data_IF_573039282368
#
_entry.id   IF_573039282368
#
_cell.length_a   1.000
_cell.length_b   1.000
_cell.length_c   1.000
_cell.angle_alpha   90.00
_cell.angle_beta   90.00
_cell.angle_gamma   90.00
#
_symmetry.space_group_name_H-M   'P 1'
#
loop_
_entity.id
_entity.type
_entity.pdbx_description
1 polymer ?
2 polymer ?
3 water ?
#
# COMPACT_ATOMS: atom_id res chain seq x y z
N UNK A 1 3.07 10.66 -2.13
CA UNK A 1 4.47 10.64 -1.69
C UNK A 1 5.03 12.06 -1.50
N UNK A 2 5.43 12.35 -0.26
CA UNK A 2 6.05 13.63 0.09
C UNK A 2 7.54 13.49 -0.13
N UNK A 3 8.11 14.46 -0.85
CA UNK A 3 9.50 14.39 -1.26
C UNK A 3 9.70 13.21 -2.22
N UNK A 4 10.88 12.63 -2.18
CA UNK A 4 11.18 11.52 -3.07
C UNK A 4 11.27 11.93 -4.52
N UNK A 5 11.14 10.95 -5.39
CA UNK A 5 11.42 11.18 -6.79
C UNK A 5 10.32 10.62 -7.67
N UNK A 6 10.09 11.27 -8.80
CA UNK A 6 9.27 10.68 -9.84
C UNK A 6 9.99 9.47 -10.37
N UNK A 7 9.22 8.44 -10.70
CA UNK A 7 9.83 7.17 -11.08
C UNK A 7 8.98 6.55 -12.15
N UNK A 8 9.36 5.34 -12.59
CA UNK A 8 8.54 4.60 -13.52
C UNK A 8 8.30 3.20 -12.96
N UNK A 9 7.30 2.53 -13.51
CA UNK A 9 6.90 1.21 -13.00
C UNK A 9 8.08 0.23 -12.95
N UNK A 10 9.05 0.35 -13.85
CA UNK A 10 10.15 -0.61 -13.91
C UNK A 10 10.96 -0.66 -12.61
N UNK A 11 11.00 0.44 -11.87
CA UNK A 11 11.72 0.47 -10.61
C UNK A 11 10.89 0.04 -9.40
N UNK A 12 9.66 -0.38 -9.65
CA UNK A 12 8.72 -0.85 -8.64
C UNK A 12 7.64 -1.76 -9.29
N UNK A 13 8.06 -2.82 -10.01
CA UNK A 13 7.19 -3.55 -10.93
C UNK A 13 6.12 -4.42 -10.27
N UNK A 14 6.17 -4.53 -8.95
CA UNK A 14 5.13 -5.14 -8.12
C UNK A 14 3.98 -4.18 -7.82
N UNK A 15 4.18 -2.89 -8.06
CA UNK A 15 3.15 -1.93 -7.73
C UNK A 15 1.87 -2.01 -8.56
N UNK A 16 0.75 -2.20 -7.88
CA UNK A 16 -0.56 -2.29 -8.50
C UNK A 16 -1.34 -1.00 -8.29
N UNK A 17 -2.03 -0.53 -9.35
CA UNK A 17 -2.90 0.66 -9.30
C UNK A 17 -4.37 0.26 -9.30
N UNK A 18 -5.08 0.56 -8.21
CA UNK A 18 -6.48 0.11 -8.04
C UNK A 18 -7.52 1.24 -8.18
N UNK A 19 -8.46 1.04 -9.05
CA UNK A 19 -9.46 2.01 -9.40
C UNK A 19 -10.85 1.45 -9.18
N UNK A 20 -11.81 2.35 -9.03
CA UNK A 20 -13.21 1.98 -8.93
C UNK A 20 -14.13 2.67 -9.97
N UNK A 21 -15.02 1.91 -10.61
CA UNK A 21 -15.96 2.52 -11.53
C UNK A 21 -17.26 2.86 -10.85
N UNK A 22 -17.70 4.09 -11.00
CA UNK A 22 -18.93 4.60 -10.39
C UNK A 22 -20.19 4.37 -11.24
N UNK A 23 -21.34 4.77 -10.72
CA UNK A 23 -22.58 4.46 -11.42
C UNK A 23 -22.62 5.05 -12.81
N UNK A 24 -22.08 6.24 -13.00
CA UNK A 24 -22.09 6.82 -14.34
C UNK A 24 -21.33 6.04 -15.43
N UNK A 25 -20.18 5.54 -15.07
CA UNK A 25 -19.19 5.10 -16.01
C UNK A 25 -17.86 5.76 -15.66
N UNK A 26 -17.88 6.76 -14.80
CA UNK A 26 -16.63 7.42 -14.36
C UNK A 26 -15.74 6.55 -13.44
N UNK A 27 -14.44 6.57 -13.68
CA UNK A 27 -13.51 5.69 -12.98
C UNK A 27 -12.50 6.52 -12.24
N UNK A 28 -12.34 6.28 -10.96
CA UNK A 28 -11.37 7.02 -10.18
C UNK A 28 -10.46 6.15 -9.31
N UNK A 29 -9.31 6.68 -9.01
CA UNK A 29 -8.27 5.94 -8.30
C UNK A 29 -8.68 5.73 -6.85
N UNK A 30 -8.35 4.56 -6.33
CA UNK A 30 -8.78 4.20 -5.01
C UNK A 30 -7.54 4.11 -4.11
N UNK A 31 -6.67 3.16 -4.43
CA UNK A 31 -5.50 2.88 -3.59
C UNK A 31 -4.41 2.15 -4.37
N UNK A 32 -3.24 2.09 -3.75
CA UNK A 32 -2.19 1.23 -4.22
C UNK A 32 -2.39 -0.21 -3.75
N UNK A 33 -1.47 -1.07 -4.20
CA UNK A 33 -1.40 -2.45 -3.79
C UNK A 33 -0.12 -3.05 -4.32
N UNK A 34 0.06 -4.36 -4.12
CA UNK A 34 1.29 -5.05 -4.48
C UNK A 34 1.02 -6.46 -4.98
N UNK A 35 1.69 -6.82 -6.07
CA UNK A 35 1.57 -8.12 -6.66
C UNK A 35 2.45 -9.15 -5.93
N UNK A 36 1.82 -10.04 -5.20
CA UNK A 36 2.58 -10.99 -4.37
C UNK A 36 2.62 -12.41 -4.94
N UNK A 37 1.84 -12.63 -5.99
CA UNK A 37 1.94 -13.85 -6.78
C UNK A 37 1.15 -13.51 -8.02
N UNK A 38 1.25 -14.33 -9.08
CA UNK A 38 0.64 -13.92 -10.34
C UNK A 38 -0.85 -13.58 -10.28
N UNK A 39 -1.61 -14.29 -9.43
CA UNK A 39 -3.07 -14.07 -9.37
C UNK A 39 -3.52 -13.15 -8.22
N UNK A 40 -2.56 -12.71 -7.39
CA UNK A 40 -2.89 -12.06 -6.12
C UNK A 40 -2.21 -10.72 -5.88
N UNK A 41 -3.04 -9.74 -5.57
CA UNK A 41 -2.58 -8.44 -5.20
C UNK A 41 -2.99 -8.21 -3.78
N UNK A 42 -2.09 -7.70 -2.99
CA UNK A 42 -2.40 -7.37 -1.61
C UNK A 42 -2.46 -5.85 -1.36
N UNK A 43 -3.42 -5.43 -0.57
CA UNK A 43 -3.71 -4.04 -0.25
C UNK A 43 -4.27 -3.90 1.16
N UNK A 44 -4.98 -2.80 1.39
CA UNK A 44 -5.55 -2.43 2.67
C UNK A 44 -7.07 -2.49 2.67
N UNK A 45 -7.65 -3.02 3.72
CA UNK A 45 -9.09 -3.23 3.75
C UNK A 45 -9.90 -1.93 3.66
N UNK A 46 -9.35 -0.84 4.21
CA UNK A 46 -10.07 0.42 4.27
C UNK A 46 -10.33 0.97 2.87
N UNK A 47 -9.53 0.56 1.89
CA UNK A 47 -9.75 0.97 0.51
C UNK A 47 -11.08 0.56 -0.06
N UNK A 48 -11.63 -0.50 0.49
CA UNK A 48 -12.79 -1.14 -0.08
C UNK A 48 -14.02 -1.21 0.82
N UNK A 49 -13.83 -0.84 2.06
CA UNK A 49 -14.84 -1.08 3.06
C UNK A 49 -16.13 -0.31 2.73
N UNK A 50 -16.04 0.91 2.23
CA UNK A 50 -17.21 1.61 1.78
C UNK A 50 -17.99 1.07 0.57
N UNK A 51 -17.32 0.48 -0.39
CA UNK A 51 -17.96 -0.06 -1.57
C UNK A 51 -17.46 -1.50 -1.82
N UNK A 52 -17.99 -2.51 -1.00
CA UNK A 52 -17.29 -3.81 -1.13
C UNK A 52 -17.60 -4.77 -2.28
N UNK A 53 -18.31 -4.31 -3.28
CA UNK A 53 -18.54 -5.13 -4.45
C UNK A 53 -17.33 -5.18 -5.38
N UNK A 54 -16.77 -6.37 -5.53
CA UNK A 54 -15.61 -6.67 -6.34
C UNK A 54 -15.73 -6.31 -7.82
N UNK A 55 -16.97 -6.28 -8.28
CA UNK A 55 -17.30 -5.93 -9.65
C UNK A 55 -16.92 -4.51 -10.01
N UNK A 56 -17.02 -3.61 -9.05
CA UNK A 56 -16.70 -2.23 -9.30
C UNK A 56 -15.22 -1.87 -9.42
N UNK A 57 -14.33 -2.83 -9.31
CA UNK A 57 -12.91 -2.54 -9.23
C UNK A 57 -12.13 -3.00 -10.43
N UNK A 58 -11.08 -2.24 -10.71
CA UNK A 58 -10.14 -2.59 -11.75
C UNK A 58 -8.74 -2.43 -11.19
N UNK A 59 -7.87 -3.37 -11.55
CA UNK A 59 -6.49 -3.35 -11.13
C UNK A 59 -5.60 -3.25 -12.35
N UNK A 60 -4.70 -2.26 -12.35
CA UNK A 60 -3.66 -2.17 -13.39
C UNK A 60 -2.32 -2.57 -12.83
N UNK A 61 -1.56 -3.26 -13.65
CA UNK A 61 -0.18 -3.57 -13.39
C UNK A 61 0.60 -2.99 -14.52
N UNK A 62 1.83 -2.63 -14.28
CA UNK A 62 2.65 -2.09 -15.37
C UNK A 62 2.35 -0.62 -15.63
N UNK A 63 1.71 0.07 -14.67
CA UNK A 63 1.18 1.43 -14.91
C UNK A 63 2.06 2.47 -14.19
N UNK A 64 2.61 3.44 -14.94
CA UNK A 64 3.45 4.50 -14.37
C UNK A 64 2.69 5.87 -14.26
N UNK A 65 1.52 5.99 -14.87
CA UNK A 65 0.77 7.25 -14.81
C UNK A 65 -0.63 7.03 -14.29
N UNK A 66 -1.16 8.05 -13.61
CA UNK A 66 -2.41 7.96 -12.87
C UNK A 66 -3.65 7.92 -13.77
N UNK A 67 -3.71 8.85 -14.73
CA UNK A 67 -4.89 9.02 -15.55
C UNK A 67 -4.66 8.76 -17.02
N UNK A 68 -3.50 8.24 -17.37
CA UNK A 68 -3.25 7.84 -18.76
C UNK A 68 -2.55 6.49 -18.78
N UNK A 69 -2.38 5.94 -19.98
CA UNK A 69 -1.86 4.59 -20.21
C UNK A 69 -0.33 4.54 -20.31
N UNK A 70 0.25 3.42 -19.91
CA UNK A 70 1.69 3.18 -19.94
C UNK A 70 1.86 2.00 -20.88
N UNK A 71 2.88 2.06 -21.73
CA UNK A 71 3.19 0.95 -22.62
C UNK A 71 3.60 -0.27 -21.78
N UNK A 72 2.86 -1.35 -21.96
CA UNK A 72 3.13 -2.59 -21.24
C UNK A 72 2.16 -2.88 -20.10
N UNK A 73 1.25 -1.96 -19.81
CA UNK A 73 0.33 -2.15 -18.69
C UNK A 73 -0.72 -3.22 -19.00
N UNK A 74 -1.25 -3.83 -17.95
CA UNK A 74 -2.28 -4.86 -18.10
C UNK A 74 -3.41 -4.56 -17.12
N UNK A 75 -4.62 -4.60 -17.64
CA UNK A 75 -5.84 -4.37 -16.89
C UNK A 75 -6.48 -5.67 -16.38
N UNK A 76 -6.93 -5.69 -15.13
CA UNK A 76 -7.59 -6.86 -14.51
C UNK A 76 -8.89 -6.53 -13.77
N UNK A 77 -9.80 -7.49 -13.84
CA UNK A 77 -10.97 -7.53 -12.98
C UNK A 77 -10.58 -8.17 -11.67
N UNK A 78 -11.44 -8.03 -10.67
CA UNK A 78 -11.25 -8.62 -9.37
C UNK A 78 -12.22 -9.77 -9.23
N UNK A 79 -11.68 -10.99 -9.12
CA UNK A 79 -12.48 -12.21 -9.04
C UNK A 79 -12.85 -12.56 -7.60
N UNK A 80 -12.03 -12.12 -6.65
CA UNK A 80 -12.33 -12.28 -5.22
C UNK A 80 -11.78 -11.08 -4.46
N UNK A 81 -12.61 -10.47 -3.63
CA UNK A 81 -12.20 -9.31 -2.82
C UNK A 81 -12.32 -9.70 -1.36
N UNK A 82 -11.18 -9.90 -0.71
CA UNK A 82 -11.13 -10.47 0.64
C UNK A 82 -10.70 -9.41 1.64
N UNK A 83 -11.67 -8.92 2.41
CA UNK A 83 -11.41 -8.00 3.49
C UNK A 83 -11.16 -8.78 4.77
N UNK A 84 -10.35 -8.22 5.64
CA UNK A 84 -10.05 -8.87 6.90
C UNK A 84 -11.22 -8.73 7.87
N UNK A 85 -11.67 -9.87 8.41
CA UNK A 85 -12.84 -9.90 9.29
C UNK A 85 -12.70 -9.04 10.54
N UNK A 86 -11.52 -9.04 11.13
CA UNK A 86 -11.23 -8.17 12.28
C UNK A 86 -10.77 -6.76 11.92
N UNK A 87 -10.98 -6.34 10.67
CA UNK A 87 -10.72 -4.94 10.34
C UNK A 87 -11.53 -4.02 11.24
N UNK A 88 -10.96 -2.87 11.57
CA UNK A 88 -11.69 -1.85 12.28
C UNK A 88 -11.03 -0.49 12.08
N UNK A 89 -11.83 0.55 12.00
CA UNK A 89 -11.32 1.90 11.98
C UNK A 89 -11.59 2.60 13.32
N UNK A 90 -10.55 2.95 14.04
CA UNK A 90 -10.64 3.54 15.35
C UNK A 90 -10.86 4.98 15.11
N UNK A 91 -10.78 5.76 16.18
CA UNK A 91 -10.82 7.20 16.10
C UNK A 91 -9.64 7.83 15.36
N UNK A 92 -8.42 7.33 15.56
CA UNK A 92 -7.24 7.81 14.83
C UNK A 92 -6.59 6.86 13.81
N UNK A 93 -6.69 5.55 14.01
CA UNK A 93 -5.96 4.56 13.23
C UNK A 93 -6.83 3.41 12.79
N UNK A 94 -6.30 2.55 11.94
CA UNK A 94 -7.00 1.38 11.45
C UNK A 94 -6.31 0.15 11.98
N UNK A 95 -7.05 -0.90 12.20
CA UNK A 95 -6.53 -2.16 12.72
C UNK A 95 -6.82 -3.26 11.74
N UNK A 96 -5.90 -4.22 11.64
CA UNK A 96 -6.01 -5.33 10.68
C UNK A 96 -6.33 -4.82 9.28
N UNK A 97 -5.57 -3.81 8.88
CA UNK A 97 -5.79 -3.10 7.63
C UNK A 97 -5.10 -3.83 6.49
N UNK A 98 -5.73 -4.91 6.05
CA UNK A 98 -5.14 -5.81 5.08
C UNK A 98 -6.23 -6.44 4.25
N UNK A 99 -5.97 -6.57 2.95
CA UNK A 99 -6.97 -7.01 1.99
C UNK A 99 -6.31 -7.76 0.86
N UNK A 100 -7.06 -8.64 0.23
CA UNK A 100 -6.56 -9.42 -0.89
C UNK A 100 -7.52 -9.38 -2.06
N UNK A 101 -6.96 -9.26 -3.26
CA UNK A 101 -7.71 -9.24 -4.50
C UNK A 101 -7.15 -10.34 -5.37
N UNK A 102 -8.00 -11.25 -5.82
CA UNK A 102 -7.60 -12.17 -6.88
C UNK A 102 -7.96 -11.56 -8.21
N UNK A 103 -6.98 -11.40 -9.06
CA UNK A 103 -7.16 -10.69 -10.30
C UNK A 103 -7.35 -11.63 -11.47
N UNK A 104 -8.26 -11.28 -12.36
CA UNK A 104 -8.45 -12.01 -13.60
C UNK A 104 -8.65 -11.08 -14.74
N UNK A 105 -8.00 -11.29 -15.83
CA UNK A 105 -8.25 -10.48 -17.02
C UNK A 105 -9.59 -11.02 -17.56
N UNK A 106 -10.15 -10.12 -18.43
CA UNK A 106 -11.43 -10.45 -19.03
C UNK A 106 -11.26 -11.73 -19.86
N UNK A 107 -10.01 -12.05 -20.16
CA UNK A 107 -9.63 -13.23 -20.93
C UNK A 107 -9.17 -14.37 -20.04
N UNK A 108 -9.36 -14.24 -18.73
CA UNK A 108 -9.15 -15.29 -17.79
C UNK A 108 -7.77 -15.52 -17.23
N UNK A 109 -6.80 -14.70 -17.62
CA UNK A 109 -5.41 -14.82 -17.14
C UNK A 109 -5.05 -14.08 -15.85
N UNK A 110 -4.12 -14.63 -15.10
CA UNK A 110 -3.42 -13.99 -14.00
C UNK A 110 -2.29 -13.12 -14.66
N UNK A 111 -1.50 -12.38 -13.89
CA UNK A 111 -0.47 -11.50 -14.43
C UNK A 111 0.70 -12.31 -15.02
N UNK A 112 1.32 -11.76 -16.06
CA UNK A 112 2.51 -12.33 -16.65
C UNK A 112 3.73 -11.40 -16.53
N UNK A 113 4.75 -11.84 -15.80
CA UNK A 113 5.95 -11.01 -15.64
C UNK A 113 6.48 -10.46 -16.96
N UNK A 114 6.95 -9.21 -16.91
CA UNK A 114 7.54 -8.52 -18.04
C UNK A 114 8.52 -7.51 -17.47
N UNK A 115 9.14 -6.75 -18.35
CA UNK A 115 9.98 -5.64 -17.97
C UNK A 115 9.27 -4.72 -16.95
N UNK A 116 7.94 -4.67 -16.98
CA UNK A 116 7.20 -3.72 -16.15
C UNK A 116 6.32 -4.38 -15.09
N UNK A 117 6.30 -5.72 -15.02
CA UNK A 117 5.46 -6.44 -14.05
C UNK A 117 6.22 -7.61 -13.42
N UNK A 118 6.41 -7.56 -12.11
CA UNK A 118 7.03 -8.66 -11.36
C UNK A 118 6.33 -8.79 -10.01
N UNK A 119 6.45 -9.96 -9.37
CA UNK A 119 5.88 -10.20 -8.04
C UNK A 119 6.88 -9.75 -7.00
N UNK A 120 6.42 -9.50 -5.77
CA UNK A 120 7.27 -9.15 -4.64
C UNK A 120 7.08 -10.24 -3.58
N UNK A 121 8.18 -10.76 -3.06
CA UNK A 121 8.14 -11.82 -2.06
C UNK A 121 7.54 -11.35 -0.72
N UNK A 122 6.78 -12.24 -0.09
CA UNK A 122 6.36 -12.05 1.30
C UNK A 122 7.49 -12.39 2.24
N UNK A 123 7.48 -11.79 3.45
CA UNK A 123 8.49 -12.17 4.43
C UNK A 123 8.15 -13.50 5.08
N UNK A 124 9.07 -14.02 5.88
CA UNK A 124 8.83 -15.19 6.71
C UNK A 124 8.03 -14.72 7.88
N UNK A 125 7.23 -15.61 8.45
CA UNK A 125 6.32 -15.20 9.51
C UNK A 125 7.08 -14.62 10.72
N UNK A 126 6.68 -13.42 11.10
CA UNK A 126 7.25 -12.68 12.23
C UNK A 126 8.69 -12.20 12.03
N UNK A 127 9.23 -12.43 10.83
CA UNK A 127 10.58 -11.98 10.48
C UNK A 127 10.52 -10.58 9.86
N UNK A 128 11.04 -9.58 10.60
CA UNK A 128 11.12 -8.20 10.13
C UNK A 128 12.57 -7.69 10.29
N UNK A 129 12.98 -6.72 9.47
CA UNK A 129 14.37 -6.28 9.54
C UNK A 129 14.60 -5.33 10.70
N UNK A 130 15.85 -4.96 10.92
CA UNK A 130 16.22 -4.10 12.03
C UNK A 130 15.57 -2.76 11.91
N UNK A 131 15.37 -2.13 13.05
CA UNK A 131 14.96 -0.74 13.10
C UNK A 131 16.14 0.09 12.61
N UNK A 132 15.86 1.19 11.93
CA UNK A 132 16.87 1.96 11.22
C UNK A 132 17.22 1.45 9.82
N UNK A 133 16.64 0.33 9.40
CA UNK A 133 16.80 -0.15 8.02
C UNK A 133 16.05 0.76 7.03
N UNK A 134 16.62 0.96 5.85
CA UNK A 134 16.04 1.82 4.82
C UNK A 134 15.13 1.00 3.89
N UNK A 135 13.90 1.45 3.72
CA UNK A 135 12.90 0.78 2.88
C UNK A 135 12.35 1.73 1.82
N UNK A 136 11.70 1.17 0.81
CA UNK A 136 11.12 1.92 -0.30
C UNK A 136 9.61 1.92 -0.24
N UNK A 137 9.01 3.08 -0.51
CA UNK A 137 7.55 3.21 -0.67
C UNK A 137 7.29 3.85 -2.02
N UNK A 138 6.09 3.63 -2.56
CA UNK A 138 5.75 4.04 -3.90
C UNK A 138 4.29 4.37 -3.94
N UNK A 139 3.90 5.31 -4.80
CA UNK A 139 2.47 5.57 -4.99
C UNK A 139 2.12 6.81 -5.79
N UNK A 140 0.80 7.02 -5.98
CA UNK A 140 0.24 8.15 -6.70
C UNK A 140 -0.38 9.13 -5.71
N UNK A 141 0.11 9.09 -4.47
CA UNK A 141 -0.48 9.88 -3.40
C UNK A 141 -0.04 11.34 -3.50
N UNK A 142 -0.66 12.18 -2.69
CA UNK A 142 -0.36 13.61 -2.73
C UNK A 142 1.10 13.89 -2.51
N UNK A 143 1.60 14.94 -3.16
CA UNK A 143 2.97 15.40 -2.93
C UNK A 143 3.08 16.37 -1.73
N UNK A 144 1.93 16.84 -1.23
CA UNK A 144 1.84 17.66 0.00
C UNK A 144 0.49 17.42 0.65
N UNK A 145 0.49 17.30 1.97
CA UNK A 145 -0.77 17.20 2.74
C UNK A 145 -1.86 18.13 2.27
N UNK A 146 -1.46 19.37 1.95
CA UNK A 146 -2.42 20.43 1.65
C UNK A 146 -2.91 20.45 0.21
N UNK A 147 -2.34 19.61 -0.65
CA UNK A 147 -2.73 19.58 -2.06
C UNK A 147 -4.15 19.05 -2.22
N UNK A 148 -4.77 19.44 -3.32
CA UNK A 148 -6.08 18.97 -3.74
C UNK A 148 -5.92 17.97 -4.88
N UNK A 149 -4.90 18.17 -5.72
CA UNK A 149 -4.63 17.27 -6.84
C UNK A 149 -3.63 16.17 -6.50
N UNK A 150 -3.60 15.14 -7.35
CA UNK A 150 -2.66 14.04 -7.21
C UNK A 150 -1.70 14.07 -8.39
N UNK A 151 -0.46 13.60 -8.17
CA UNK A 151 0.51 13.66 -9.25
C UNK A 151 0.11 12.69 -10.36
N UNK A 152 0.49 13.02 -11.59
CA UNK A 152 0.14 12.17 -12.75
C UNK A 152 1.16 11.04 -12.92
N UNK A 153 2.38 11.28 -12.48
CA UNK A 153 3.47 10.32 -12.58
C UNK A 153 3.71 9.62 -11.24
N UNK A 154 4.00 8.34 -11.30
CA UNK A 154 4.34 7.58 -10.10
C UNK A 154 5.56 8.15 -9.40
N UNK A 155 5.53 8.14 -8.07
CA UNK A 155 6.69 8.47 -7.28
C UNK A 155 7.12 7.38 -6.30
N UNK A 156 8.34 7.50 -5.81
CA UNK A 156 8.85 6.67 -4.72
C UNK A 156 9.80 7.47 -3.82
N UNK A 157 10.06 6.94 -2.63
CA UNK A 157 11.01 7.57 -1.72
C UNK A 157 11.53 6.52 -0.76
N UNK A 158 12.47 6.91 0.09
CA UNK A 158 13.07 5.99 1.04
C UNK A 158 12.79 6.50 2.46
N UNK A 159 12.40 5.56 3.33
CA UNK A 159 12.17 5.82 4.74
C UNK A 159 12.85 4.71 5.55
N UNK A 160 13.08 4.99 6.83
CA UNK A 160 13.70 4.02 7.72
C UNK A 160 12.69 3.53 8.73
N UNK A 161 12.69 2.22 8.96
CA UNK A 161 11.89 1.59 10.00
C UNK A 161 12.25 2.18 11.35
N UNK A 162 11.21 2.40 12.15
CA UNK A 162 11.37 2.98 13.48
C UNK A 162 11.04 1.90 14.51
N UNK A 163 11.69 1.98 15.66
CA UNK A 163 11.48 0.99 16.73
C UNK A 163 10.07 1.13 17.28
N UNK A 164 9.51 0.07 17.76
CA UNK A 164 8.23 0.21 18.42
C UNK A 164 8.29 1.14 19.63
N UNK A 165 9.34 1.02 20.40
CA UNK A 165 9.49 1.81 21.57
C UNK A 165 9.51 3.24 21.20
N UNK A 166 10.23 3.57 20.15
CA UNK A 166 10.24 4.92 19.76
C UNK A 166 8.83 5.23 19.37
N UNK A 167 8.21 4.34 18.63
CA UNK A 167 6.93 4.64 18.05
C UNK A 167 5.84 4.88 19.05
N UNK A 168 5.92 4.20 20.17
CA UNK A 168 4.93 4.23 21.24
C UNK A 168 5.13 5.41 22.17
N UNK A 169 6.10 6.26 21.86
CA UNK A 169 6.29 7.48 22.61
C UNK A 169 5.15 8.45 22.46
N UNK A 170 4.86 9.18 23.63
CA UNK A 170 3.65 9.99 23.53
C UNK A 170 3.71 11.11 22.52
N UNK A 171 4.86 11.75 22.34
CA UNK A 171 4.96 12.76 21.33
C UNK A 171 4.96 12.14 19.90
N UNK A 172 5.12 10.83 19.81
CA UNK A 172 4.81 10.10 18.58
C UNK A 172 3.36 9.65 18.55
N UNK A 173 3.10 8.37 18.64
CA UNK A 173 1.73 7.93 18.55
C UNK A 173 1.19 7.32 19.83
N UNK A 174 2.07 7.13 20.81
CA UNK A 174 1.69 6.54 22.06
C UNK A 174 1.13 5.15 21.90
N UNK A 175 -0.01 4.92 22.53
CA UNK A 175 -0.65 3.63 22.60
C UNK A 175 -1.20 3.05 21.30
N UNK A 176 -1.42 3.93 20.35
CA UNK A 176 -2.20 3.66 19.15
C UNK A 176 -1.45 2.81 18.12
N UNK A 177 -0.13 2.79 18.19
CA UNK A 177 0.68 1.85 17.40
C UNK A 177 0.81 0.54 18.14
N UNK A 178 0.31 -0.52 17.52
CA UNK A 178 0.32 -1.86 18.13
C UNK A 178 1.37 -2.71 17.43
N UNK A 179 1.61 -3.90 17.95
CA UNK A 179 2.68 -4.76 17.45
C UNK A 179 2.40 -5.32 16.07
N UNK A 180 1.17 -5.20 15.59
CA UNK A 180 0.80 -5.68 14.26
C UNK A 180 1.00 -4.59 13.21
N UNK A 181 1.55 -3.46 13.64
CA UNK A 181 1.88 -2.34 12.79
C UNK A 181 3.39 -2.08 12.79
N UNK A 182 3.90 -1.43 11.75
CA UNK A 182 5.27 -0.89 11.74
C UNK A 182 5.24 0.60 11.47
N UNK A 183 6.13 1.34 12.13
CA UNK A 183 6.35 2.74 11.79
C UNK A 183 7.58 2.87 10.92
N UNK A 184 7.58 3.88 10.07
CA UNK A 184 8.70 4.20 9.20
C UNK A 184 8.59 5.68 8.87
N UNK A 185 9.72 6.36 8.85
CA UNK A 185 9.74 7.78 8.60
C UNK A 185 11.10 8.17 8.18
N UNK A 186 11.19 9.40 7.72
CA UNK A 186 12.45 10.04 7.44
C UNK A 186 13.15 10.55 8.70
N UNK A 187 14.52 10.23 8.75
CA UNK A 187 15.19 10.78 9.94
C UNK A 187 15.04 12.29 10.07
N UNK A 188 15.08 13.08 9.02
CA UNK A 188 14.77 14.51 9.15
C UNK A 188 13.32 14.92 8.89
N UNK A 189 12.44 13.95 8.74
CA UNK A 189 11.02 14.21 8.56
C UNK A 189 10.63 14.95 7.27
N UNK A 190 11.40 14.74 6.24
CA UNK A 190 11.21 15.44 4.96
C UNK A 190 10.48 14.60 3.91
N UNK A 191 10.47 13.28 4.06
CA UNK A 191 9.75 12.43 3.12
C UNK A 191 8.80 11.45 3.81
N UNK A 192 7.73 11.06 3.13
CA UNK A 192 6.66 10.24 3.70
C UNK A 192 5.72 9.75 2.59
N UNK A 193 4.88 8.78 2.93
CA UNK A 193 3.66 8.51 2.17
C UNK A 193 2.62 9.55 2.59
N UNK A 194 1.57 9.72 1.77
CA UNK A 194 0.50 10.68 2.05
C UNK A 194 -0.85 10.15 1.57
N UNK A 195 -1.86 11.02 1.56
CA UNK A 195 -3.20 10.63 1.13
C UNK A 195 -3.12 10.11 -0.31
N UNK A 196 -3.73 8.95 -0.56
CA UNK A 196 -3.67 8.34 -1.87
C UNK A 196 -2.53 7.34 -2.10
N UNK A 197 -1.64 7.17 -1.13
CA UNK A 197 -0.62 6.12 -1.20
C UNK A 197 -1.07 4.83 -0.48
N UNK A 198 -2.21 4.97 0.22
CA UNK A 198 -2.86 3.91 0.96
C UNK A 198 -2.93 2.62 0.19
N UNK A 199 -2.76 1.51 0.91
CA UNK A 199 -2.70 0.16 0.30
C UNK A 199 -1.38 -0.18 -0.37
N UNK A 200 -0.53 0.81 -0.59
CA UNK A 200 0.75 0.64 -1.28
C UNK A 200 1.82 -0.11 -0.49
N UNK A 201 2.92 -0.50 -1.19
CA UNK A 201 4.00 -1.27 -0.58
C UNK A 201 5.04 -0.48 0.22
N UNK A 202 5.47 -1.09 1.30
CA UNK A 202 6.74 -0.77 1.94
C UNK A 202 7.64 -1.96 1.69
N UNK A 203 8.75 -1.73 1.00
CA UNK A 203 9.64 -2.81 0.58
C UNK A 203 11.03 -2.62 1.18
N UNK A 204 11.51 -3.66 1.81
CA UNK A 204 12.73 -3.62 2.52
C UNK A 204 13.54 -4.79 2.06
N UNK A 205 14.85 -4.71 2.13
CA UNK A 205 15.69 -5.83 1.80
C UNK A 205 15.88 -6.67 3.04
N UNK A 206 15.47 -7.93 3.01
CA UNK A 206 15.56 -8.76 4.19
C UNK A 206 16.27 -10.04 3.88
N UNK A 207 17.29 -10.40 4.64
CA UNK A 207 18.33 -11.31 4.15
C UNK A 207 18.89 -10.61 2.93
N UNK A 208 18.91 -11.26 1.77
CA UNK A 208 19.21 -10.57 0.54
C UNK A 208 18.03 -10.20 -0.30
N UNK A 209 16.83 -10.49 0.17
CA UNK A 209 15.67 -10.42 -0.68
C UNK A 209 14.92 -9.12 -0.46
N UNK A 210 14.44 -8.57 -1.55
CA UNK A 210 13.52 -7.46 -1.50
C UNK A 210 12.22 -8.06 -1.05
N UNK A 211 11.68 -7.57 0.04
CA UNK A 211 10.50 -8.17 0.61
C UNK A 211 9.41 -7.14 0.95
N UNK A 212 8.14 -7.55 0.90
CA UNK A 212 7.01 -6.68 1.25
C UNK A 212 6.83 -6.70 2.76
N UNK A 213 7.34 -5.66 3.40
CA UNK A 213 7.38 -5.58 4.84
C UNK A 213 6.17 -4.82 5.41
N UNK A 214 5.63 -3.88 4.64
CA UNK A 214 4.47 -3.13 5.06
C UNK A 214 3.49 -2.78 3.97
N UNK A 215 2.32 -2.31 4.42
CA UNK A 215 1.24 -1.83 3.57
C UNK A 215 0.81 -0.48 4.14
N UNK A 216 0.79 0.54 3.31
CA UNK A 216 0.53 1.88 3.82
C UNK A 216 -0.84 1.90 4.46
N UNK A 217 -0.90 2.29 5.74
CA UNK A 217 -2.13 2.25 6.54
C UNK A 217 -2.60 3.61 7.05
N UNK A 218 -1.79 4.30 7.85
CA UNK A 218 -2.19 5.62 8.37
C UNK A 218 -0.99 6.44 8.85
N UNK A 219 -1.18 7.72 9.02
CA UNK A 219 -0.26 8.58 9.70
C UNK A 219 -0.91 9.93 9.84
N UNK A 220 -0.49 10.75 10.79
CA UNK A 220 -1.04 12.08 10.96
C UNK A 220 -0.28 13.02 10.08
N UNK A 221 -0.99 13.70 9.20
CA UNK A 221 -0.36 14.60 8.26
C UNK A 221 0.50 13.77 7.33
N UNK A 222 1.40 14.41 6.61
CA UNK A 222 2.45 13.72 5.91
C UNK A 222 3.82 14.40 6.12
N UNK A 223 4.87 13.64 6.36
CA UNK A 223 6.20 14.20 6.60
C UNK A 223 6.10 15.26 7.69
N UNK A 224 5.40 14.93 8.76
CA UNK A 224 5.14 15.87 9.84
C UNK A 224 5.94 15.46 11.02
N UNK A 225 6.65 16.39 11.63
CA UNK A 225 7.59 16.03 12.68
C UNK A 225 6.89 15.21 13.75
N UNK A 226 7.56 14.11 14.09
CA UNK A 226 7.27 13.19 15.16
C UNK A 226 6.08 12.28 14.96
N UNK A 227 5.56 12.31 13.75
CA UNK A 227 4.45 11.50 13.34
C UNK A 227 4.79 10.62 12.12
N UNK A 228 5.37 9.45 12.36
CA UNK A 228 5.73 8.53 11.27
C UNK A 228 4.56 8.00 10.44
N UNK A 229 4.85 7.57 9.22
CA UNK A 229 3.91 6.75 8.50
C UNK A 229 3.76 5.42 9.23
N UNK A 230 2.55 4.88 9.20
CA UNK A 230 2.28 3.62 9.89
C UNK A 230 1.79 2.61 8.89
N UNK A 231 2.27 1.38 9.04
CA UNK A 231 2.07 0.35 8.04
C UNK A 231 1.64 -0.94 8.67
N UNK A 232 0.85 -1.71 7.93
CA UNK A 232 0.41 -3.01 8.37
C UNK A 232 1.62 -3.96 8.28
N UNK A 233 1.93 -4.62 9.40
CA UNK A 233 3.11 -5.47 9.51
C UNK A 233 2.85 -6.80 8.84
N UNK A 234 3.23 -6.89 7.58
CA UNK A 234 2.89 -8.04 6.73
C UNK A 234 3.29 -9.40 7.33
N UNK A 235 4.49 -9.45 7.91
CA UNK A 235 5.04 -10.69 8.46
C UNK A 235 4.11 -11.33 9.49
N UNK A 236 3.24 -10.54 10.10
CA UNK A 236 2.25 -11.04 11.04
C UNK A 236 0.98 -11.64 10.41
N UNK A 237 0.85 -11.61 9.09
CA UNK A 237 -0.41 -12.05 8.45
C UNK A 237 -0.26 -13.20 7.46
N UNK A 238 0.85 -13.94 7.56
CA UNK A 238 1.07 -15.06 6.65
C UNK A 238 0.03 -16.17 6.71
N UNK A 239 -0.54 -16.43 7.91
CA UNK A 239 -1.60 -17.46 7.97
C UNK A 239 -2.88 -16.96 7.30
N UNK A 240 -3.30 -15.76 7.69
CA UNK A 240 -4.42 -15.09 7.01
C UNK A 240 -4.19 -15.13 5.51
N UNK A 241 -3.01 -14.70 5.08
CA UNK A 241 -2.69 -14.69 3.63
C UNK A 241 -2.68 -16.07 2.99
N UNK A 242 -1.91 -17.00 3.55
CA UNK A 242 -1.77 -18.32 2.94
C UNK A 242 -3.11 -19.06 2.87
N UNK A 243 -4.00 -18.83 3.84
CA UNK A 243 -5.31 -19.48 3.83
C UNK A 243 -6.10 -19.14 2.57
N UNK A 244 -6.04 -17.87 2.18
CA UNK A 244 -6.81 -17.38 1.04
C UNK A 244 -6.09 -17.64 -0.28
N UNK A 245 -4.76 -17.55 -0.27
CA UNK A 245 -3.98 -17.74 -1.49
C UNK A 245 -3.97 -19.20 -1.95
N UNK A 246 -3.93 -20.14 -1.00
CA UNK A 246 -4.24 -21.53 -1.34
C UNK A 246 -5.76 -21.61 -1.57
N UNK A 247 -6.14 -21.91 -2.81
CA UNK A 247 -7.56 -21.94 -3.21
C UNK A 247 -7.99 -23.34 -3.64
N UNK B 1 -13.98 6.83 8.88
CA UNK B 1 -12.77 7.62 8.53
C UNK B 1 -12.01 8.12 9.76
N UNK B 2 -10.99 7.35 10.19
CA UNK B 2 -10.08 7.78 11.25
C UNK B 2 -9.44 9.10 10.95
N UNK B 3 -9.06 9.83 11.99
CA UNK B 3 -8.53 11.19 11.81
C UNK B 3 -7.22 11.20 11.03
N UNK B 4 -6.46 10.11 11.10
CA UNK B 4 -5.15 10.00 10.44
C UNK B 4 -5.14 9.05 9.22
N UNK B 5 -6.31 8.75 8.66
CA UNK B 5 -6.40 8.01 7.39
C UNK B 5 -5.52 8.66 6.32
N UNK B 6 -4.98 7.84 5.42
CA UNK B 6 -4.29 8.35 4.23
C UNK B 6 -5.02 7.84 2.99
N UNK B 7 -6.32 7.62 3.15
CA UNK B 7 -7.18 7.10 2.11
C UNK B 7 -7.78 8.26 1.33
N UNK B 8 -7.74 8.14 0.00
CA UNK B 8 -8.41 9.08 -0.90
C UNK B 8 -9.85 9.38 -0.47
N UNK B 9 -10.59 8.33 -0.09
CA UNK B 9 -11.99 8.48 0.29
C UNK B 9 -12.26 9.34 1.53
N UNK B 10 -11.23 9.52 2.37
CA UNK B 10 -11.33 10.39 3.54
C UNK B 10 -10.61 11.70 3.28
#
# INVERSE_FOLDING_TARGET
IIGGEFTTIENQPWFAAIYRRHRGGSVTYVCGGSLISPCWVISATHCFIDYPKKEDYIVYLGRSRLNSNTQGEMKFEVENLILHKDYSADTLAYHNDIALLKIRSKEGRCAQPSRTIQTIALPSMYNDPQFGTSCEITGFGKEQSTDYLYPEQLKMTVVKLISHRECQQPHYYGSEVTTKMLCAADPQWKTDSCQGDSGGPLVCSLQGRMTLTGIVSWGRGCALKDKPGVYTRVSHFLPWIRSHTKE
CPAYSRYIGC
#
